data_IF_392260059955
#
_entry.id   IF_392260059955
#
_cell.length_a   1.000
_cell.length_b   1.000
_cell.length_c   1.000
_cell.angle_alpha   90.00
_cell.angle_beta   90.00
_cell.angle_gamma   90.00
#
_symmetry.space_group_name_H-M   'P 1'
#
loop_
_entity.id
_entity.type
_entity.pdbx_description
1 polymer ?
#
# COMPACT_ATOMS: atom_id res chain seq x y z
N UNK A 1 19.25 -2.09 -19.11
CA UNK A 1 19.74 -1.93 -17.87
C UNK A 1 18.48 -2.37 -17.15
N UNK A 2 18.55 -3.52 -16.42
CA UNK A 2 17.56 -4.58 -15.35
C UNK A 2 16.96 -3.41 -15.00
N UNK A 3 15.55 -3.43 -14.86
CA UNK A 3 14.40 -2.96 -14.03
C UNK A 3 14.61 -3.58 -12.73
N UNK A 4 15.35 -2.78 -11.74
CA UNK A 4 15.36 -3.57 -10.44
C UNK A 4 14.18 -3.70 -9.49
N UNK A 5 12.94 -3.43 -9.88
CA UNK A 5 12.01 -2.91 -8.95
C UNK A 5 11.05 -4.11 -8.59
N UNK A 6 11.78 -5.00 -8.80
CA UNK A 6 10.83 -6.54 -8.52
C UNK A 6 12.23 -7.27 -7.45
N UNK A 7 11.42 -6.47 -6.45
CA UNK A 7 11.91 -7.53 -5.51
C UNK A 7 11.82 -6.82 -4.16
N UNK A 8 10.49 -6.89 -3.44
CA UNK A 8 10.47 -7.39 -2.17
C UNK A 8 8.48 -6.68 -2.18
N UNK A 9 7.90 -7.76 -1.89
CA UNK A 9 6.34 -7.29 -1.79
C UNK A 9 5.54 -6.27 -3.20
N UNK A 10 4.64 -6.54 -3.79
CA UNK A 10 3.88 -6.68 -4.75
C UNK A 10 3.29 -4.98 -4.17
N UNK A 11 3.86 -4.15 -3.76
CA UNK A 11 3.24 -2.76 -3.54
C UNK A 11 3.19 -2.31 -4.38
N UNK A 12 2.36 -1.95 -5.50
CA UNK A 12 1.92 -0.86 -6.40
C UNK A 12 1.74 0.11 -5.83
N UNK A 13 2.68 1.15 -5.34
CA UNK A 13 2.86 2.58 -5.23
C UNK A 13 3.17 2.98 -6.98
N UNK A 14 2.23 3.99 -6.99
CA UNK A 14 2.65 5.36 -7.87
C UNK A 14 3.81 5.87 -7.59
N UNK A 15 5.03 6.10 -8.32
CA UNK A 15 6.11 6.94 -7.98
C UNK A 15 5.81 8.76 -8.19
N UNK A 16 4.27 8.67 -9.13
CA UNK A 16 4.27 9.81 -9.34
C UNK A 16 3.34 10.62 -8.67
N UNK A 17 3.95 11.38 -7.62
CA UNK A 17 3.61 12.33 -6.49
C UNK A 17 2.65 13.31 -7.03
N UNK A 18 3.46 14.31 -7.78
CA UNK A 18 3.35 15.11 -8.58
C UNK A 18 2.01 16.18 -8.34
N UNK A 19 1.10 15.18 -9.57
CA UNK A 19 -0.67 15.74 -9.20
C UNK A 19 -0.82 16.03 -7.83
N UNK A 20 -0.83 14.85 -7.10
CA UNK A 20 -1.06 15.22 -5.84
C UNK A 20 -0.62 15.84 -4.89
N UNK A 21 0.85 16.47 -4.98
CA UNK A 21 1.37 17.42 -4.30
C UNK A 21 0.25 18.52 -4.56
N UNK A 22 0.34 19.30 -5.92
CA UNK A 22 -0.42 20.29 -6.67
C UNK A 22 -1.47 20.39 -5.87
N UNK A 23 -2.36 19.13 -5.92
CA UNK A 23 -3.88 19.80 -5.35
C UNK A 23 -3.93 19.49 -3.66
N UNK A 24 -3.25 19.06 -3.56
CA UNK A 24 -2.92 19.48 -1.93
C UNK A 24 -2.40 20.51 -1.40
N UNK A 25 -1.83 21.57 -2.24
CA UNK A 25 -1.48 22.92 -2.60
C UNK A 25 -2.80 23.58 -2.75
N UNK A 26 -3.05 23.52 -3.77
CA UNK A 26 -4.38 23.98 -4.11
C UNK A 26 -5.05 24.47 -3.31
N UNK A 27 -5.48 23.02 -2.91
CA UNK A 27 -6.84 23.15 -1.81
C UNK A 27 -6.90 23.69 -0.66
N UNK A 28 -5.43 23.42 -0.27
CA UNK A 28 -5.10 24.90 0.50
C UNK A 28 -4.89 25.86 0.70
N UNK A 29 -5.49 26.46 -0.59
CA UNK A 29 -5.14 27.58 -0.90
C UNK A 29 -4.04 28.62 -1.51
N UNK A 30 -2.62 27.64 -1.53
CA UNK A 30 -1.46 28.06 -1.41
C UNK A 30 -0.59 28.46 -2.66
N UNK A 31 -0.06 29.52 -2.51
CA UNK A 31 1.20 29.76 -3.83
C UNK A 31 1.90 28.83 -3.73
N UNK A 32 2.46 28.55 -4.73
CA UNK A 32 3.56 27.92 -5.02
C UNK A 32 5.23 28.17 -4.09
N UNK A 33 4.99 29.57 -4.08
CA UNK A 33 6.46 30.42 -3.72
C UNK A 33 6.21 30.27 -1.89
N UNK A 34 4.88 30.53 -1.38
CA UNK A 34 4.35 30.77 0.38
C UNK A 34 4.89 28.96 0.15
N UNK A 35 4.57 27.77 -0.34
CA UNK A 35 5.15 26.32 -0.31
C UNK A 35 6.19 26.23 0.01
N UNK A 36 6.96 26.30 -1.22
CA UNK A 36 8.19 26.77 -1.54
C UNK A 36 9.62 26.74 -0.51
N UNK A 37 8.93 28.17 0.67
CA UNK A 37 9.28 28.94 1.39
C UNK A 37 8.94 28.32 2.80
N UNK A 38 7.92 27.64 3.18
CA UNK A 38 7.75 27.35 4.15
C UNK A 38 8.35 25.67 4.16
N UNK A 39 8.18 25.06 3.40
CA UNK A 39 8.87 23.67 3.06
C UNK A 39 10.76 23.87 2.99
N UNK A 40 11.21 24.93 3.32
CA UNK A 40 12.84 24.96 3.05
C UNK A 40 12.91 24.50 1.41
N UNK A 41 12.35 24.89 0.29
CA UNK A 41 12.71 24.49 -1.01
C UNK A 41 13.59 25.55 -1.15
N UNK A 42 14.44 25.94 -2.22
CA UNK A 42 15.37 26.30 -3.05
C UNK A 42 14.67 27.25 -4.06
N UNK A 43 13.72 27.03 -4.66
CA UNK A 43 12.43 28.01 -5.03
C UNK A 43 10.86 27.30 -5.36
N UNK A 44 10.39 28.00 -6.11
CA UNK A 44 8.88 28.23 -6.64
C UNK A 44 8.88 26.57 -7.79
N UNK A 45 10.32 27.32 -8.50
CA UNK A 45 10.76 26.37 -9.73
C UNK A 45 11.08 24.91 -8.90
N UNK A 46 11.39 24.50 -8.10
CA UNK A 46 11.73 23.35 -7.63
C UNK A 46 10.61 22.47 -7.10
N UNK A 47 9.50 23.65 -6.52
CA UNK A 47 8.32 22.60 -6.24
C UNK A 47 7.74 22.22 -7.48
N UNK A 48 7.61 23.47 -8.75
CA UNK A 48 6.84 22.95 -10.13
C UNK A 48 7.56 21.68 -10.91
N UNK A 49 8.41 21.59 -10.91
CA UNK A 49 9.46 20.04 -10.73
C UNK A 49 8.99 18.66 -9.98
N UNK A 50 8.53 19.22 -9.07
CA UNK A 50 7.90 17.66 -8.09
C UNK A 50 6.39 17.76 -8.82
N UNK A 51 5.51 18.73 -8.71
CA UNK A 51 3.91 18.75 -8.94
C UNK A 51 3.99 18.67 -10.78
N UNK A 52 4.77 18.71 -11.45
CA UNK A 52 4.94 17.93 -12.53
C UNK A 52 5.67 16.57 -13.02
N UNK A 53 5.95 16.08 -11.74
CA UNK A 53 7.32 14.73 -11.78
C UNK A 53 7.94 14.86 -12.72
N UNK A 54 8.79 16.35 -12.72
CA UNK A 54 10.07 16.56 -13.87
C UNK A 54 11.38 15.83 -13.10
N UNK A 55 11.27 16.08 -11.62
CA UNK A 55 11.84 16.01 -10.56
C UNK A 55 11.45 15.45 -9.48
N UNK A 56 12.42 14.53 -8.31
CA UNK A 56 12.13 14.06 -7.30
C UNK A 56 12.04 14.81 -6.02
N UNK A 57 11.51 14.81 -4.89
CA UNK A 57 11.97 15.27 -3.74
C UNK A 57 12.80 14.26 -3.38
N UNK A 58 13.95 14.54 -2.38
CA UNK A 58 14.80 13.74 -1.66
C UNK A 58 14.03 13.33 -0.37
N UNK A 59 14.42 12.33 0.33
CA UNK A 59 13.50 11.96 1.46
C UNK A 59 13.26 12.87 2.72
N UNK A 60 14.28 14.18 2.79
CA UNK A 60 13.28 15.22 4.17
C UNK A 60 12.69 16.31 3.03
N UNK A 61 13.18 16.37 1.75
CA UNK A 61 12.33 17.54 1.54
C UNK A 61 11.10 16.72 1.41
N UNK A 62 10.42 15.61 0.78
CA UNK A 62 9.01 15.32 1.29
C UNK A 62 8.63 15.28 1.96
N UNK A 63 9.19 15.07 3.19
CA UNK A 63 8.27 15.01 4.79
C UNK A 63 8.43 16.74 5.47
N UNK A 64 9.29 17.40 4.49
CA UNK A 64 8.80 19.25 4.61
C UNK A 64 7.89 19.35 3.82
N UNK A 65 7.30 18.48 2.66
CA UNK A 65 6.03 19.20 2.07
C UNK A 65 5.08 18.37 2.42
N UNK A 66 5.30 17.61 2.88
CA UNK A 66 3.83 16.33 3.36
C UNK A 66 3.38 17.54 4.72
N UNK A 67 4.33 17.90 5.93
CA UNK A 67 4.50 18.48 6.67
C UNK A 67 3.37 20.03 6.51
N UNK A 68 4.16 20.74 5.79
CA UNK A 68 3.99 21.89 4.97
C UNK A 68 1.98 21.70 4.31
N UNK A 69 2.38 20.70 3.55
CA UNK A 69 0.63 20.26 2.95
C UNK A 69 -0.27 19.72 3.41
N UNK A 70 -0.20 19.09 5.02
CA UNK A 70 -0.70 18.51 5.70
C UNK A 70 -1.50 17.19 4.94
N UNK A 71 -0.49 16.57 4.42
CA UNK A 71 -0.80 15.10 3.73
C UNK A 71 0.51 14.03 4.16
N UNK A 72 0.64 12.93 4.30
CA UNK A 72 1.34 11.93 4.58
C UNK A 72 2.07 11.41 3.69
N UNK A 73 2.94 10.71 3.38
CA UNK A 73 3.46 10.08 2.20
C UNK A 73 2.76 8.75 1.91
N UNK A 74 2.12 7.92 3.01
CA UNK A 74 0.72 7.24 2.05
C UNK A 74 -0.06 7.70 1.34
N UNK A 75 -0.94 8.76 1.84
CA UNK A 75 -1.43 9.75 0.49
C UNK A 75 -1.33 10.64 -0.64
N UNK A 76 0.12 10.65 -0.91
CA UNK A 76 1.12 10.88 -1.91
C UNK A 76 1.07 9.63 -2.56
N UNK A 77 1.95 8.68 -1.99
CA UNK A 77 2.21 7.54 -3.13
C UNK A 77 1.76 6.49 -3.37
N UNK A 78 0.33 6.88 -3.80
CA UNK A 78 -0.99 5.69 -4.25
C UNK A 78 -0.74 4.42 -3.71
N UNK A 79 0.10 4.14 -2.14
CA UNK A 79 0.00 2.65 -1.83
C UNK A 79 -1.08 1.86 -1.87
N UNK A 80 -1.73 0.92 -2.59
CA UNK A 80 -2.77 0.29 -2.77
C UNK A 80 -3.03 0.78 -0.66
N UNK A 81 -4.49 1.02 -0.66
CA UNK A 81 -4.54 1.17 0.71
C UNK A 81 -4.95 -0.12 1.23
N UNK A 82 -4.04 -0.46 2.15
CA UNK A 82 -4.00 -1.48 2.92
C UNK A 82 -5.23 -1.37 4.03
N UNK A 83 -6.18 -2.51 3.58
CA UNK A 83 -7.45 -2.71 4.14
C UNK A 83 -6.88 -3.45 5.66
N UNK A 84 -7.17 -2.78 6.68
CA UNK A 84 -6.60 -3.59 8.18
C UNK A 84 -8.12 -4.00 8.55
N UNK A 85 -9.33 -3.97 8.08
CA UNK A 85 -10.26 -4.91 7.88
C UNK A 85 -10.22 -5.95 7.36
N UNK A 86 -9.85 -6.20 6.37
CA UNK A 86 -9.57 -7.83 5.84
C UNK A 86 -8.64 -8.28 5.79
N UNK A 87 -7.46 -7.39 6.46
CA UNK A 87 -5.93 -7.63 7.08
C UNK A 87 -6.44 -9.12 8.42
N UNK A 88 -7.10 -8.30 8.92
CA UNK A 88 -7.66 -8.98 10.58
C UNK A 88 -8.74 -9.97 9.93
N UNK A 89 -9.68 -10.19 9.02
CA UNK A 89 -10.64 -10.92 8.21
C UNK A 89 -9.92 -11.79 8.16
N UNK A 90 -8.51 -11.97 7.52
CA UNK A 90 -7.74 -13.21 6.98
C UNK A 90 -7.25 -13.58 7.94
N UNK A 91 -6.44 -12.63 9.02
CA UNK A 91 -6.03 -13.64 10.13
C UNK A 91 -6.60 -14.16 11.22
N UNK A 92 -7.73 -14.02 11.19
CA UNK A 92 -8.80 -14.59 11.90
C UNK A 92 -9.24 -15.93 11.48
N UNK A 93 -9.42 -16.13 9.85
CA UNK A 93 -9.94 -17.01 9.50
C UNK A 93 -9.23 -18.04 9.36
N UNK A 94 -7.70 -17.93 8.42
CA UNK A 94 -6.86 -19.02 8.84
C UNK A 94 -6.07 -19.04 10.14
N UNK A 95 -6.35 -18.52 11.42
CA UNK A 95 -5.99 -19.09 12.08
C UNK A 95 -7.26 -20.05 12.57
N UNK A 96 -8.18 -19.79 12.98
CA UNK A 96 -9.58 -20.63 13.08
C UNK A 96 -9.29 -21.88 11.81
N UNK A 97 -8.84 -21.86 10.60
CA UNK A 97 -8.52 -22.86 9.51
C UNK A 97 -7.59 -23.86 10.19
N UNK A 98 -6.36 -23.15 10.45
CA UNK A 98 -5.43 -24.03 11.15
C UNK A 98 -5.53 -24.89 12.74
N UNK A 99 -6.79 -24.24 13.40
CA UNK A 99 -7.01 -25.30 14.64
C UNK A 99 -7.81 -26.17 14.38
N UNK A 100 -8.88 -26.07 13.30
CA UNK A 100 -10.16 -26.88 12.96
C UNK A 100 -8.94 -28.49 12.21
N UNK A 101 -7.99 -27.95 11.72
CA UNK A 101 -7.51 -28.65 10.82
C UNK A 101 -5.86 -29.93 11.27
N UNK A 102 -5.63 -29.05 12.52
CA UNK A 102 -4.70 -29.97 13.82
C UNK A 102 -3.17 -29.45 12.97
N UNK A 103 -3.08 -28.51 12.03
CA UNK A 103 -1.87 -28.67 11.81
C UNK A 103 -0.73 -27.66 12.18
N UNK A 104 0.64 -27.98 12.27
CA UNK A 104 1.46 -27.40 12.95
C UNK A 104 2.20 -26.64 11.49
N UNK A 105 1.96 -25.22 11.19
CA UNK A 105 2.53 -25.00 10.30
C UNK A 105 3.58 -23.57 10.95
N UNK A 106 4.94 -23.23 10.82
CA UNK A 106 6.10 -22.61 11.08
C UNK A 106 5.51 -21.34 11.34
N UNK A 107 5.88 -20.24 12.20
CA UNK A 107 5.53 -19.02 11.90
C UNK A 107 5.69 -18.53 10.59
N UNK A 108 6.36 -18.34 10.09
CA UNK A 108 7.12 -17.42 8.76
C UNK A 108 6.37 -18.49 7.34
N UNK A 109 5.32 -19.87 7.58
CA UNK A 109 4.81 -20.56 6.09
C UNK A 109 3.19 -19.60 6.22
N UNK A 110 3.22 -19.60 8.12
CA UNK A 110 1.94 -18.85 8.36
C UNK A 110 1.51 -17.20 7.91
N UNK A 111 2.60 -17.14 8.29
CA UNK A 111 2.76 -15.23 7.48
C UNK A 111 2.62 -15.19 6.26
N UNK A 112 3.49 -16.00 5.25
CA UNK A 112 3.18 -16.02 3.98
C UNK A 112 1.77 -16.78 3.63
N UNK A 113 1.16 -17.32 4.12
CA UNK A 113 0.51 -17.53 4.35
C UNK A 113 -1.57 -16.66 4.33
N UNK A 114 -0.55 -15.83 5.28
CA UNK A 114 -1.87 -14.59 5.26
C UNK A 114 -1.69 -13.06 4.28
N UNK A 115 -0.56 -13.31 4.07
CA UNK A 115 -0.42 -12.56 2.87
C UNK A 115 -0.84 -13.32 1.26
N UNK A 116 -0.72 -14.22 0.94
CA UNK A 116 -1.36 -14.72 0.15
C UNK A 116 -2.87 -14.59 -0.31
N UNK A 117 -3.60 -15.05 1.25
CA UNK A 117 -4.95 -15.07 1.19
C UNK A 117 -5.26 -13.33 1.02
N UNK A 118 -4.90 -12.37 1.65
CA UNK A 118 -4.85 -11.03 1.67
C UNK A 118 -4.95 -10.59 0.61
N UNK A 119 -3.65 -10.64 -0.61
CA UNK A 119 -3.37 -10.38 -1.69
C UNK A 119 -4.54 -10.91 -2.80
N UNK A 120 -4.88 -12.36 -2.47
CA UNK A 120 -6.18 -12.94 -3.22
C UNK A 120 -6.95 -12.63 -3.22
N UNK A 121 -7.68 -12.01 -2.06
CA UNK A 121 -8.96 -11.07 -1.43
C UNK A 121 -8.83 -9.53 -2.39
N UNK A 122 -7.46 -9.00 -1.61
CA UNK A 122 -8.12 -7.83 -2.14
C UNK A 122 -7.61 -7.50 -4.06
N UNK A 123 -7.44 -8.58 -4.39
CA UNK A 123 -7.62 -8.65 -6.11
C UNK A 123 -8.86 -8.73 -6.80
N UNK A 124 -9.41 -9.73 -6.19
CA UNK A 124 -10.21 -10.78 -6.02
C UNK A 124 -11.57 -10.96 -4.91
N UNK A 125 -12.23 -9.36 -4.74
CA UNK A 125 -12.73 -9.72 -3.09
C UNK A 125 -14.18 -10.94 -2.65
N UNK A 126 -14.43 -11.81 -4.03
CA UNK A 126 -15.35 -13.12 -3.70
C UNK A 126 -14.91 -14.20 -4.13
N UNK A 127 -13.02 -14.19 -3.97
CA UNK A 127 -12.47 -15.92 -4.74
C UNK A 127 -12.50 -16.24 -3.80
N UNK A 128 -12.70 -16.17 -2.48
CA UNK A 128 -12.72 -16.93 -1.43
C UNK A 128 -14.26 -16.78 -0.25
N UNK A 129 -15.11 -16.09 -0.54
CA UNK A 129 -15.81 -16.01 0.19
C UNK A 129 -17.25 -16.95 -0.18
N UNK A 130 -17.88 -17.48 0.85
CA UNK A 130 -19.05 -18.18 1.29
C UNK A 130 -20.37 -16.91 0.47
N UNK A 131 -21.14 -17.89 0.69
CA UNK A 131 -22.40 -17.41 -0.41
C UNK A 131 -23.15 -16.73 0.99
N UNK A 132 -22.76 -16.44 2.02
CA UNK A 132 -22.76 -15.50 3.40
C UNK A 132 -21.86 -14.00 3.26
N UNK A 133 -20.69 -14.38 2.39
CA UNK A 133 -20.00 -13.27 2.65
C UNK A 133 -18.76 -13.33 3.17
N UNK A 134 -18.54 -14.75 4.12
CA UNK A 134 -17.64 -15.12 5.05
C UNK A 134 -16.18 -15.16 4.13
N UNK A 135 -15.13 -15.58 5.08
CA UNK A 135 -14.09 -15.89 4.07
C UNK A 135 -13.86 -17.49 4.76
N UNK A 136 -14.39 -18.47 3.38
CA UNK A 136 -14.13 -19.83 3.12
C UNK A 136 -12.79 -20.36 2.49
N UNK A 137 -11.57 -20.89 3.69
CA UNK A 137 -10.54 -21.10 3.30
C UNK A 137 -10.54 -22.92 2.57
N UNK A 138 -12.06 -23.78 2.48
CA UNK A 138 -12.12 -24.95 2.59
C UNK A 138 -11.44 -25.26 1.01
N UNK A 139 -11.70 -24.06 0.21
CA UNK A 139 -11.55 -25.30 -1.09
C UNK A 139 -9.99 -24.57 -1.50
N UNK A 140 -9.30 -23.75 -1.25
CA UNK A 140 -8.31 -22.86 -1.22
C UNK A 140 -6.96 -24.21 -0.55
N UNK A 141 -7.45 -24.80 0.41
CA UNK A 141 -6.86 -25.97 1.04
C UNK A 141 -6.74 -27.36 0.13
N UNK A 142 -7.70 -27.41 -0.46
CA UNK A 142 -8.10 -28.41 -1.10
C UNK A 142 -6.62 -28.76 -2.26
N UNK A 143 -6.52 -27.13 -3.33
CA UNK A 143 -5.30 -27.65 -4.16
C UNK A 143 -4.25 -27.30 -3.30
N UNK A 144 -4.13 -27.12 -2.21
CA UNK A 144 -2.61 -26.96 -1.19
C UNK A 144 -2.13 -28.68 -0.92
N UNK A 145 -3.22 -29.15 -0.75
CA UNK A 145 -3.41 -30.61 -0.43
C UNK A 145 -2.21 -31.45 -1.38
N UNK A 146 -2.61 -31.09 -3.05
CA UNK A 146 -2.04 -31.70 -3.47
C UNK A 146 -0.63 -31.29 -4.15
N UNK A 147 -0.21 -30.07 -3.36
CA UNK A 147 1.09 -29.42 -3.57
C UNK A 147 2.27 -29.68 -2.32
N UNK A 148 1.64 -30.71 -1.74
CA UNK A 148 2.52 -31.38 -0.47
C UNK A 148 2.24 -32.89 -0.26
#
# INVERSE_FOLDING_TARGET
MRDQTEGFLGVKGSPKIGAKLKRAREYLGLKAVSVAELAGLSSAYTLYGYESDRREPNFASLLRLCDTLRVTPNELFEYQEFDRHLFRDVIVAVDAFMESHSRKIDAEKRAELYIAVYDALSSEPDKLRDENGKIDLTQLMALMRLAL
#
